data_IF_802144761918
#
_entry.id   IF_802144761918
#
_cell.length_a   1.000
_cell.length_b   1.000
_cell.length_c   1.000
_cell.angle_alpha   90.00
_cell.angle_beta   90.00
_cell.angle_gamma   90.00
#
_symmetry.space_group_name_H-M   'P 1'
#
loop_
_entity.id
_entity.type
_entity.pdbx_description
1 polymer ?
#
# COMPACT_ATOMS: atom_id res chain seq x y z
N UNK A 1 -14.92 -7.82 -7.02
CA UNK A 1 -14.90 -7.87 -5.41
C UNK A 1 -14.17 -9.09 -5.30
N UNK A 2 -12.29 -8.86 -5.26
CA UNK A 2 -11.67 -9.86 -4.64
C UNK A 2 -11.85 -10.13 -2.64
N UNK A 3 -12.75 -11.15 -2.72
CA UNK A 3 -13.29 -11.61 -1.63
C UNK A 3 -12.29 -12.81 -1.13
N UNK A 4 -10.98 -13.00 -0.42
CA UNK A 4 -10.34 -13.26 0.35
C UNK A 4 -8.60 -12.96 0.28
N UNK A 5 -8.62 -12.23 0.01
CA UNK A 5 -7.32 -11.25 -0.34
C UNK A 5 -6.89 -10.69 1.33
N UNK A 6 -6.12 -11.29 1.53
CA UNK A 6 -5.76 -10.43 3.14
C UNK A 6 -3.65 -9.97 2.86
N UNK A 7 -4.00 -8.84 2.82
CA UNK A 7 -2.57 -8.08 2.85
C UNK A 7 -1.18 -8.48 3.39
N UNK A 8 0.16 -9.09 3.36
CA UNK A 8 0.81 -9.25 4.42
C UNK A 8 1.74 -8.33 5.12
N UNK A 9 2.16 -8.28 5.98
CA UNK A 9 3.02 -7.06 6.77
C UNK A 9 3.96 -6.69 5.71
N UNK A 10 4.43 -6.98 5.00
CA UNK A 10 5.82 -6.61 4.07
C UNK A 10 4.87 -5.78 3.07
N UNK A 11 4.01 -5.82 2.65
CA UNK A 11 2.76 -5.11 1.50
C UNK A 11 2.55 -3.72 2.48
N UNK A 12 1.82 -4.16 3.74
CA UNK A 12 1.47 -2.44 4.75
C UNK A 12 2.86 -2.37 4.75
N UNK A 13 3.92 -2.44 5.23
CA UNK A 13 5.70 -1.72 5.65
C UNK A 13 5.60 -0.75 3.70
N UNK A 14 5.51 -1.72 3.33
CA UNK A 14 5.92 -1.23 1.62
C UNK A 14 5.07 0.38 1.47
N UNK A 15 3.84 0.54 1.86
CA UNK A 15 3.16 1.32 1.70
C UNK A 15 3.26 2.33 2.89
N UNK A 16 3.92 2.17 4.03
CA UNK A 16 4.34 3.28 4.98
C UNK A 16 5.83 3.47 5.33
N UNK A 17 6.36 3.08 4.03
CA UNK A 17 7.82 3.76 3.72
C UNK A 17 7.61 4.34 2.67
N UNK A 18 6.39 4.20 1.85
CA UNK A 18 6.18 5.24 0.86
C UNK A 18 5.50 6.40 1.12
N UNK A 19 4.58 6.24 2.31
CA UNK A 19 4.18 7.41 2.74
C UNK A 19 5.23 8.61 3.42
N UNK A 20 6.75 7.68 3.87
CA UNK A 20 7.59 8.49 4.77
C UNK A 20 8.36 9.24 3.45
N UNK A 21 8.17 9.09 2.40
CA UNK A 21 8.91 9.76 1.40
C UNK A 21 8.60 11.02 0.82
N UNK A 22 9.41 12.17 0.84
CA UNK A 22 8.90 13.36 0.70
C UNK A 22 8.60 13.64 -0.77
N UNK A 23 7.41 14.26 -0.93
CA UNK A 23 7.01 15.00 -1.99
C UNK A 23 7.40 15.17 -3.07
N UNK A 24 8.42 15.39 -4.16
CA UNK A 24 8.84 14.87 -5.52
C UNK A 24 8.52 13.05 -5.79
N UNK A 25 9.00 12.53 -4.86
CA UNK A 25 9.62 11.11 -4.96
C UNK A 25 7.79 10.49 -5.42
N UNK A 26 7.18 10.97 -4.36
CA UNK A 26 5.38 10.25 -4.38
C UNK A 26 4.88 10.81 -5.52
N UNK A 27 5.03 11.93 -6.32
CA UNK A 27 4.65 12.17 -8.01
C UNK A 27 5.73 11.65 -8.60
N UNK A 28 6.88 11.05 -8.84
CA UNK A 28 7.26 10.00 -9.87
C UNK A 28 7.09 8.48 -9.35
N UNK A 29 6.73 8.17 -8.35
CA UNK A 29 6.01 6.44 -7.89
C UNK A 29 5.11 6.71 -7.36
N UNK A 30 3.76 6.82 -8.41
CA UNK A 30 2.49 6.64 -7.64
C UNK A 30 2.36 5.25 -6.84
N UNK A 31 1.60 4.99 -5.88
CA UNK A 31 1.48 4.28 -5.05
C UNK A 31 1.21 2.90 -5.25
N UNK A 32 -0.15 3.19 -6.56
CA UNK A 32 -1.01 1.89 -6.74
C UNK A 32 0.01 1.13 -8.23
N UNK A 33 0.37 2.07 -8.91
CA UNK A 33 1.35 1.46 -9.86
C UNK A 33 2.66 0.31 -9.71
N UNK A 34 3.28 0.94 -8.08
CA UNK A 34 4.33 0.54 -7.69
C UNK A 34 3.80 -0.86 -6.84
N UNK A 35 2.93 -0.85 -6.52
CA UNK A 35 2.34 -2.21 -5.38
C UNK A 35 1.93 -3.04 -5.96
N UNK A 36 1.20 -2.59 -7.30
CA UNK A 36 1.11 -3.69 -8.79
C UNK A 36 2.60 -3.83 -9.31
N UNK A 37 3.32 -3.56 -9.71
CA UNK A 37 4.72 -4.01 -9.90
C UNK A 37 5.76 -4.73 -9.21
N UNK A 38 5.32 -4.34 -7.67
CA UNK A 38 6.26 -4.96 -6.78
C UNK A 38 5.67 -6.32 -6.36
N UNK A 39 4.47 -6.12 -6.45
CA UNK A 39 3.56 -7.42 -5.95
C UNK A 39 2.92 -8.32 -6.55
N UNK A 40 2.43 -8.09 -7.73
CA UNK A 40 1.63 -8.74 -8.87
C UNK A 40 0.13 -8.19 -8.64
N UNK A 41 0.15 -7.22 -7.88
CA UNK A 41 -1.44 -7.11 -7.00
C UNK A 41 -2.21 -6.38 -8.64
N UNK A 42 -3.56 -6.84 -8.49
CA UNK A 42 -4.29 -6.29 -9.02
C UNK A 42 -4.86 -4.55 -8.46
N UNK A 43 -5.90 -4.03 -9.05
CA UNK A 43 -6.36 -2.51 -8.18
C UNK A 43 -6.89 -2.75 -7.30
N UNK A 44 -7.47 -3.85 -6.81
CA UNK A 44 -8.27 -3.95 -5.90
C UNK A 44 -7.81 -4.16 -4.43
N UNK A 45 -6.95 -5.34 -4.71
CA UNK A 45 -5.66 -5.36 -3.84
C UNK A 45 -4.84 -4.79 -3.46
N UNK A 46 -4.48 -3.84 -4.81
CA UNK A 46 -3.31 -2.13 -3.92
C UNK A 46 -4.27 -1.75 -3.20
N UNK A 47 -5.27 -1.37 -3.24
CA UNK A 47 -6.46 -0.64 -2.27
C UNK A 47 -6.64 -1.23 -0.72
N UNK A 48 -6.85 -2.71 -1.27
CA UNK A 48 -6.76 -3.18 0.33
C UNK A 48 -6.04 -2.90 0.89
N UNK A 49 -4.20 -3.45 0.22
CA UNK A 49 -3.15 -3.13 1.12
C UNK A 49 -3.05 -1.67 1.84
N UNK A 50 -3.59 -0.79 0.88
CA UNK A 50 -3.59 0.56 1.56
C UNK A 50 -4.31 0.82 2.83
N UNK A 51 -5.38 0.28 2.42
CA UNK A 51 -6.40 0.45 3.69
C UNK A 51 -6.18 -0.18 4.86
N UNK A 52 -5.18 -1.09 4.51
CA UNK A 52 -4.92 -2.07 6.19
C UNK A 52 -3.56 -1.30 6.55
N UNK A 53 -2.87 -0.33 5.83
CA UNK A 53 -1.82 0.11 6.21
C UNK A 53 -2.45 1.68 6.85
N UNK A 54 -3.26 2.10 6.55
CA UNK A 54 -4.09 3.49 6.89
C UNK A 54 -4.65 2.77 8.26
N UNK A 55 -5.05 1.55 8.53
CA UNK A 55 -5.67 1.38 10.04
C UNK A 55 -4.79 0.85 10.73
N UNK A 56 -3.45 0.41 10.61
CA UNK A 56 -2.62 0.03 11.38
C UNK A 56 -2.05 1.31 11.68
N UNK A 57 -1.94 2.51 11.01
CA UNK A 57 -1.71 3.70 11.79
C UNK A 57 -2.40 4.44 12.46
N UNK A 58 -3.83 4.45 12.10
CA UNK A 58 -5.12 4.92 13.30
C UNK A 58 -4.92 4.19 14.83
N UNK A 59 -4.61 2.87 14.44
CA UNK A 59 -4.66 2.24 15.99
C UNK A 59 -3.10 2.50 16.42
N UNK A 60 -1.99 2.99 15.59
CA UNK A 60 -0.99 3.49 16.38
C UNK A 60 -0.84 4.74 17.63
N UNK A 61 -2.02 5.12 17.87
CA UNK A 61 -2.07 7.16 17.67
C UNK A 61 -2.69 6.27 19.47
#
# INVERSE_FOLDING_TARGET
MSAGFIPTPEMVDAVSEWHQRQGAEQIRRPLVPTLRARFGLDNAQAIAVIRAAELRKARAV
#
